data_IF_120974523593
#
_entry.id   IF_120974523593
#
_cell.length_a   1.000
_cell.length_b   1.000
_cell.length_c   1.000
_cell.angle_alpha   90.00
_cell.angle_beta   90.00
_cell.angle_gamma   90.00
#
_symmetry.space_group_name_H-M   'P 1'
#
loop_
_entity.id
_entity.type
_entity.pdbx_description
1 polymer ?
#
# COMPACT_ATOMS: atom_id res chain seq x y z
N UNK A 1 6.90 26.34 -4.66
CA UNK A 1 7.29 25.39 -3.29
C UNK A 1 6.40 25.30 -2.10
N UNK A 2 6.03 23.65 -1.92
CA UNK A 2 5.31 23.51 -0.95
C UNK A 2 6.11 22.79 0.10
N UNK A 3 5.57 23.20 1.86
CA UNK A 3 5.99 22.09 2.74
C UNK A 3 4.70 21.71 3.38
N UNK A 4 4.76 20.31 3.70
CA UNK A 4 4.13 19.55 4.19
C UNK A 4 4.99 18.78 5.20
N UNK A 5 3.95 18.48 6.12
CA UNK A 5 4.20 17.88 7.56
C UNK A 5 3.78 16.20 7.73
N UNK A 6 4.99 15.54 7.87
CA UNK A 6 4.95 14.32 7.86
C UNK A 6 5.18 13.81 9.47
N UNK A 7 4.75 13.03 9.97
CA UNK A 7 4.96 12.07 11.02
C UNK A 7 5.40 10.98 10.95
N UNK A 8 6.81 10.94 11.29
CA UNK A 8 7.39 9.81 11.65
C UNK A 8 6.97 8.45 11.97
N UNK A 9 6.40 7.24 11.57
CA UNK A 9 5.76 6.25 12.19
C UNK A 9 6.46 5.12 12.40
N UNK A 10 7.77 5.35 11.58
CA UNK A 10 9.12 4.05 11.75
C UNK A 10 9.76 3.91 13.37
N UNK A 11 9.35 4.94 14.17
CA UNK A 11 9.86 4.73 15.16
C UNK A 11 8.81 5.11 16.64
N UNK A 12 8.66 5.25 17.93
CA UNK A 12 7.62 4.94 18.47
C UNK A 12 7.35 6.79 19.35
N UNK A 13 8.97 7.25 18.46
CA UNK A 13 8.55 8.88 19.14
C UNK A 13 7.87 9.81 18.59
N UNK A 14 7.23 9.08 17.17
CA UNK A 14 6.51 10.05 16.51
C UNK A 14 6.73 11.29 15.72
N UNK A 15 8.05 11.61 15.75
CA UNK A 15 8.68 12.96 15.09
C UNK A 15 7.71 13.60 14.01
N UNK A 16 7.48 15.03 14.08
CA UNK A 16 7.00 15.58 12.65
C UNK A 16 8.27 16.07 12.13
N UNK A 17 8.31 15.60 10.50
CA UNK A 17 9.16 15.91 9.79
C UNK A 17 8.72 17.25 8.77
N UNK A 18 9.38 17.87 8.29
CA UNK A 18 8.24 19.40 7.84
C UNK A 18 9.92 18.88 6.06
N UNK A 19 9.00 18.45 5.13
CA UNK A 19 9.46 18.16 3.58
C UNK A 19 9.29 19.29 2.71
N UNK A 20 9.97 19.71 2.05
CA UNK A 20 9.85 20.73 1.34
C UNK A 20 9.89 20.19 0.12
N UNK A 21 9.10 20.84 -0.80
CA UNK A 21 8.73 19.86 -2.01
C UNK A 21 8.18 20.40 -3.11
N UNK A 22 8.53 20.38 -4.38
CA UNK A 22 7.91 20.82 -5.72
C UNK A 22 7.38 20.25 -6.35
N UNK A 23 6.71 20.57 -7.28
CA UNK A 23 5.59 20.43 -8.81
C UNK A 23 6.79 20.31 -9.78
N UNK A 24 7.26 19.47 -10.14
CA UNK A 24 8.14 19.57 -11.63
C UNK A 24 7.78 18.63 -12.62
N UNK A 25 7.56 19.11 -13.62
CA UNK A 25 6.79 18.34 -14.98
C UNK A 25 5.84 17.18 -14.46
N UNK A 26 4.77 17.65 -13.50
CA UNK A 26 3.93 16.19 -12.93
C UNK A 26 4.72 15.40 -11.94
N UNK A 27 5.71 15.91 -11.86
CA UNK A 27 6.33 14.92 -10.30
C UNK A 27 6.77 15.94 -9.28
N UNK A 28 6.39 15.08 -8.04
CA UNK A 28 6.47 15.91 -7.60
C UNK A 28 8.18 15.80 -6.52
N UNK A 29 8.65 16.81 -6.48
CA UNK A 29 10.39 16.43 -5.77
C UNK A 29 10.68 17.28 -4.68
N UNK A 30 11.65 16.46 -3.79
CA UNK A 30 11.75 17.01 -2.98
C UNK A 30 13.21 17.47 -2.71
N UNK A 31 13.21 19.06 -2.00
CA UNK A 31 13.66 19.90 -2.05
C UNK A 31 14.24 20.15 -0.71
N UNK A 32 13.95 19.51 0.69
CA UNK A 32 14.52 19.92 1.79
C UNK A 32 13.76 18.84 2.75
N UNK A 33 14.51 18.19 3.49
CA UNK A 33 13.93 17.08 4.86
C UNK A 33 14.20 18.17 6.01
N UNK A 34 13.20 18.42 6.85
CA UNK A 34 13.75 19.00 8.29
C UNK A 34 13.05 17.80 9.28
N UNK A 35 13.65 18.61 10.59
CA UNK A 35 13.39 17.76 11.77
C UNK A 35 13.68 15.69 11.86
N UNK A 36 13.98 15.30 11.22
CA UNK A 36 14.39 14.29 10.71
C UNK A 36 15.54 13.60 11.85
N UNK A 37 14.92 13.10 12.91
CA UNK A 37 15.82 13.30 13.87
C UNK A 37 16.70 11.54 13.63
N UNK A 38 16.79 10.62 12.36
CA UNK A 38 17.31 9.44 12.04
C UNK A 38 17.33 9.38 10.72
N UNK A 39 17.78 8.82 9.85
CA UNK A 39 17.87 8.51 8.13
C UNK A 39 16.82 7.96 8.00
N UNK A 40 15.95 6.63 8.67
CA UNK A 40 14.76 6.22 8.46
C UNK A 40 13.83 7.57 8.15
N UNK A 41 13.90 8.49 9.34
CA UNK A 41 12.50 9.18 9.02
C UNK A 41 12.52 10.22 7.51
N UNK A 42 13.74 10.64 7.24
CA UNK A 42 13.49 10.94 5.61
C UNK A 42 13.30 10.59 4.66
N UNK A 43 13.74 8.93 4.73
CA UNK A 43 13.15 8.28 3.59
C UNK A 43 12.45 7.81 3.78
N UNK A 44 10.98 7.67 4.97
CA UNK A 44 9.67 7.88 5.08
C UNK A 44 9.41 9.32 4.86
N UNK A 45 9.70 10.12 5.62
CA UNK A 45 9.05 10.99 4.78
C UNK A 45 9.12 11.17 3.45
N UNK A 46 9.90 11.41 2.17
CA UNK A 46 10.64 11.62 1.10
C UNK A 46 9.30 10.87 0.67
N UNK A 47 9.36 9.23 0.89
CA UNK A 47 8.35 8.79 0.20
C UNK A 47 7.12 8.84 -0.14
N UNK A 48 6.61 9.46 1.52
CA UNK A 48 5.59 9.34 1.46
C UNK A 48 4.91 10.83 0.63
N UNK A 49 5.97 12.01 0.43
CA UNK A 49 5.42 13.33 -0.64
C UNK A 49 5.56 12.95 -2.42
N UNK A 50 6.58 11.51 -2.33
CA UNK A 50 7.05 11.69 -3.95
C UNK A 50 5.91 10.43 -4.58
N UNK A 51 5.80 8.88 -3.70
CA UNK A 51 5.25 8.30 -4.22
C UNK A 51 4.79 7.29 -2.97
N UNK A 52 3.49 7.64 -2.41
CA UNK A 52 2.98 6.59 -1.42
C UNK A 52 2.58 6.02 -1.52
N UNK A 53 2.89 4.68 -0.99
CA UNK A 53 2.51 3.30 -1.38
C UNK A 53 2.52 2.50 0.01
N UNK A 54 1.38 1.50 -0.02
CA UNK A 54 0.60 0.47 0.84
C UNK A 54 0.26 -0.60 0.71
N UNK A 55 0.56 -1.63 1.45
CA UNK A 55 0.07 -3.21 1.63
C UNK A 55 -1.14 -2.84 1.81
N UNK A 56 -1.89 -3.68 0.85
CA UNK A 56 -3.37 -3.51 0.24
C UNK A 56 -4.02 -5.40 1.39
N UNK A 57 -4.76 -4.83 2.21
CA UNK A 57 -5.62 -6.04 3.11
C UNK A 57 -6.58 -6.24 2.45
N UNK A 58 -7.44 -7.05 2.08
CA UNK A 58 -8.88 -7.54 2.24
C UNK A 58 -9.40 -8.70 2.33
N UNK A 59 -10.27 -9.05 2.13
CA UNK A 59 -11.54 -10.36 1.45
C UNK A 59 -11.86 -10.60 0.46
N UNK A 60 -11.79 -11.61 -0.39
CA UNK A 60 -12.65 -12.45 -1.24
C UNK A 60 -13.54 -13.18 -0.82
N UNK A 61 -14.88 -13.69 -1.75
CA UNK A 61 -15.70 -14.62 -1.07
C UNK A 61 -15.17 -16.10 -1.39
N UNK A 62 -15.45 -16.99 -0.82
CA UNK A 62 -15.15 -17.97 -0.64
C UNK A 62 -16.29 -18.72 -0.82
N UNK A 63 -16.01 -20.05 -2.33
CA UNK A 63 -17.16 -20.96 -1.71
C UNK A 63 -16.73 -21.89 -1.80
N UNK A 64 -17.36 -23.15 -1.04
CA UNK A 64 -17.30 -24.30 -0.72
C UNK A 64 -15.81 -24.54 0.33
N UNK A 65 -15.46 -23.69 1.35
CA UNK A 65 -14.65 -23.49 1.92
C UNK A 65 -15.32 -23.14 3.64
N UNK A 66 -14.54 -23.51 4.47
CA UNK A 66 -15.22 -23.52 6.25
C UNK A 66 -15.72 -21.84 5.84
N UNK A 67 -15.06 -20.99 5.95
CA UNK A 67 -15.60 -19.72 6.00
C UNK A 67 -15.56 -18.97 4.80
N UNK A 68 -17.12 -17.77 5.23
CA UNK A 68 -17.35 -17.67 3.43
C UNK A 68 -16.73 -17.00 2.32
N UNK A 69 -15.75 -16.42 3.47
CA UNK A 69 -14.82 -15.25 3.26
C UNK A 69 -13.41 -15.28 3.02
N UNK A 70 -12.08 -15.27 1.93
CA UNK A 70 -10.56 -15.96 2.26
C UNK A 70 -9.73 -14.42 2.63
N UNK A 71 -9.37 -14.47 3.54
CA UNK A 71 -8.27 -12.87 3.58
C UNK A 71 -7.50 -13.32 2.61
N UNK A 72 -7.11 -11.56 1.98
CA UNK A 72 -6.33 -11.62 0.62
C UNK A 72 -5.40 -10.43 1.27
N UNK A 73 -3.94 -10.45 0.40
CA UNK A 73 -3.17 -9.32 0.48
C UNK A 73 -2.24 -8.99 -1.09
N UNK A 74 -2.67 -7.59 -1.38
CA UNK A 74 -1.25 -7.52 -1.93
C UNK A 74 0.29 -7.78 -1.39
N UNK A 75 0.70 -8.50 -2.34
CA UNK A 75 2.51 -9.33 -2.62
C UNK A 75 3.49 -8.75 -2.22
N UNK A 76 2.91 -7.20 -2.90
CA UNK A 76 3.77 -5.62 -2.48
C UNK A 76 2.99 -4.30 -2.40
N UNK A 77 3.82 -3.49 -1.79
CA UNK A 77 2.82 -2.57 -1.76
C UNK A 77 2.44 -1.60 -2.91
N UNK A 78 1.25 -1.29 -3.18
CA UNK A 78 0.46 -0.40 -4.29
C UNK A 78 0.74 0.98 -3.66
N UNK A 79 0.25 1.91 -4.79
CA UNK A 79 0.35 2.92 -4.94
C UNK A 79 -0.92 3.60 -4.26
N UNK A 80 -0.50 4.53 -3.25
CA UNK A 80 -2.16 4.47 -2.55
C UNK A 80 -2.99 5.46 -3.38
N UNK A 81 -2.77 6.01 -4.49
CA UNK A 81 -4.27 6.43 -5.47
C UNK A 81 -4.62 4.78 -5.95
N UNK A 82 -3.97 4.01 -6.30
CA UNK A 82 -4.95 2.72 -6.70
C UNK A 82 -5.72 2.10 -5.80
N UNK A 83 -5.46 2.77 -4.39
CA UNK A 83 -5.92 1.91 -3.36
C UNK A 83 -7.75 1.27 -3.63
N UNK A 84 -8.36 2.20 -4.36
CA UNK A 84 -9.61 2.27 -4.26
C UNK A 84 -9.80 1.58 -5.44
N UNK A 85 -9.30 1.74 -6.92
CA UNK A 85 -9.38 0.99 -7.75
C UNK A 85 -9.40 -1.04 -7.48
N UNK A 86 -8.24 -0.96 -6.58
CA UNK A 86 -7.49 -2.51 -6.62
C UNK A 86 -8.77 -2.98 -5.28
N UNK A 87 -9.63 -2.27 -4.70
CA UNK A 87 -10.47 -2.42 -3.87
C UNK A 87 -11.48 -2.66 -4.60
N UNK A 88 -11.81 -2.25 -5.94
CA UNK A 88 -12.97 -2.03 -6.29
C UNK A 88 -12.92 -3.73 -6.93
N UNK A 89 -12.03 -3.65 -7.41
CA UNK A 89 -11.70 -4.95 -8.54
C UNK A 89 -11.87 -6.01 -7.23
N UNK A 90 -10.84 -6.69 -5.93
CA UNK A 90 -11.34 -7.38 -5.13
C UNK A 90 -12.51 -7.99 -4.75
N UNK A 91 -13.90 -6.69 -4.99
CA UNK A 91 -15.14 -7.04 -4.38
C UNK A 91 -15.39 -7.52 -5.44
N UNK A 92 -15.06 -7.71 -6.24
CA UNK A 92 -15.96 -9.11 -7.93
C UNK A 92 -15.48 -10.14 -7.98
N UNK A 93 -14.19 -10.09 -7.35
CA UNK A 93 -13.93 -11.74 -7.25
C UNK A 93 -14.12 -12.69 -6.15
N UNK A 94 -14.73 -13.77 -6.82
CA UNK A 94 -15.15 -14.96 -5.63
C UNK A 94 -13.91 -16.39 -6.32
N UNK A 95 -13.62 -16.70 -5.07
CA UNK A 95 -12.84 -18.14 -5.26
C UNK A 95 -13.47 -19.33 -4.87
N UNK A 96 -12.68 -20.49 -5.34
CA UNK A 96 -13.62 -21.53 -4.68
C UNK A 96 -12.36 -22.36 -4.05
N UNK A 97 -12.73 -23.03 -2.97
CA UNK A 97 -12.10 -23.99 -2.39
C UNK A 97 -11.80 -25.32 -3.32
N UNK A 98 -10.25 -25.50 -2.86
CA UNK A 98 -9.01 -25.50 -1.89
C UNK A 98 -8.55 -24.35 -2.50
N UNK A 99 -7.96 -23.65 -1.40
CA UNK A 99 -6.98 -22.15 -1.86
C UNK A 99 -5.79 -22.26 -0.74
N UNK A 100 -4.82 -22.35 -0.79
CA UNK A 100 -3.59 -22.30 -0.03
C UNK A 100 -3.21 -20.91 -0.34
N UNK A 101 -2.41 -20.44 1.11
CA UNK A 101 -1.67 -19.55 1.62
C UNK A 101 -0.95 -19.34 0.18
N UNK A 102 -0.70 -17.95 -0.06
CA UNK A 102 0.14 -17.40 -1.00
C UNK A 102 0.03 -17.89 -2.79
N UNK A 103 -1.74 -18.49 -2.91
CA UNK A 103 -1.82 -18.39 -4.11
C UNK A 103 -2.15 -17.25 -4.73
N UNK A 104 -1.89 -17.25 -5.91
CA UNK A 104 -2.57 -15.76 -6.28
C UNK A 104 -4.15 -16.04 -7.14
N UNK A 105 -5.05 -14.87 -6.24
CA UNK A 105 -5.93 -14.76 -6.26
C UNK A 105 -6.24 -13.65 -7.75
N UNK A 106 -5.33 -12.62 -7.72
CA UNK A 106 -5.74 -11.44 -8.56
C UNK A 106 -4.30 -11.47 -9.21
N UNK A 107 -4.45 -11.46 -10.83
CA UNK A 107 -3.18 -11.01 -11.26
C UNK A 107 -2.82 -9.77 -11.43
N UNK A 108 -2.07 -8.65 -11.32
CA UNK A 108 -1.78 -7.15 -11.85
C UNK A 108 -2.93 -6.29 -11.21
N UNK A 109 -3.48 -6.55 -9.86
CA UNK A 109 -4.71 -6.03 -9.78
C UNK A 109 -4.89 -4.45 -10.08
N UNK A 110 -5.57 -3.73 -10.77
CA UNK A 110 -5.98 -2.59 -11.48
C UNK A 110 -4.84 -2.01 -12.17
N UNK A 111 -4.24 -2.52 -12.68
CA UNK A 111 -2.84 -2.31 -13.18
C UNK A 111 -2.10 -1.98 -12.73
N UNK A 112 -1.54 -2.15 -11.34
CA UNK A 112 -0.49 -1.70 -10.72
C UNK A 112 1.09 -2.61 -11.03
N UNK A 113 0.77 -3.98 -11.61
CA UNK A 113 1.93 -4.79 -11.82
C UNK A 113 2.27 -5.42 -10.15
N UNK A 114 1.10 -5.64 -9.17
CA UNK A 114 1.04 -6.42 -8.09
C UNK A 114 0.14 -7.28 -8.34
N UNK A 115 0.52 -8.66 -7.37
CA UNK A 115 -0.70 -9.54 -7.54
C UNK A 115 -1.26 -9.26 -5.83
N UNK A 116 -2.39 -9.81 -6.32
CA UNK A 116 -3.21 -10.15 -4.46
C UNK A 116 -3.20 -11.53 -4.60
N UNK A 117 -2.89 -12.34 -3.47
CA UNK A 117 -2.13 -13.22 -2.77
C UNK A 117 -3.28 -13.69 -1.57
N UNK A 118 -3.38 -14.85 -1.12
CA UNK A 118 -4.26 -15.30 0.01
C UNK A 118 -3.00 -15.64 1.14
N UNK A 119 -3.80 -14.86 2.38
CA UNK A 119 -3.26 -14.85 3.29
C UNK A 119 -3.63 -16.00 4.24
N UNK A 120 -4.57 -17.13 4.15
CA UNK A 120 -4.91 -18.40 4.86
C UNK A 120 -5.36 -19.38 3.91
N UNK A 121 -5.14 -20.66 4.25
CA UNK A 121 -5.67 -21.49 3.39
C UNK A 121 -7.42 -21.18 3.64
N UNK A 122 -8.11 -21.90 2.27
CA UNK A 122 -9.46 -21.82 2.48
C UNK A 122 -10.07 -22.73 1.70
#
# INVERSE_FOLDING_TARGET
MQTTNVTCVICPKGCNIEVDHENRDGKEVVLAVRNNKCPRGYKYASAEVVNPERVLTSTVRLEGGTYPRLSVKSEYPVPKTSLFDCMREIRTVSVTSPVKMGDIIIENVAGTGVNIVATHNG
#
